data_IF_201894390059
#
_entry.id   IF_201894390059
#
_cell.length_a   1.000
_cell.length_b   1.000
_cell.length_c   1.000
_cell.angle_alpha   90.00
_cell.angle_beta   90.00
_cell.angle_gamma   90.00
#
_symmetry.space_group_name_H-M   'P 1'
#
loop_
_entity.id
_entity.type
_entity.pdbx_description
1 polymer ?
#
# COMPACT_ATOMS: atom_id res chain seq x y z
N UNK A 1 -20.16 -5.76 -14.17
CA UNK A 1 -19.29 -5.86 -12.78
C UNK A 1 -19.13 -4.83 -11.72
N UNK A 2 -18.54 -3.71 -11.49
CA UNK A 2 -18.79 -2.59 -10.72
C UNK A 2 -20.15 -2.23 -10.16
N UNK A 3 -21.35 -2.30 -10.90
CA UNK A 3 -22.16 -2.52 -10.25
C UNK A 3 -22.89 -3.71 -9.55
N UNK A 4 -22.13 -4.76 -9.64
CA UNK A 4 -22.57 -6.23 -8.87
C UNK A 4 -21.38 -6.12 -7.32
N UNK A 5 -20.08 -5.72 -7.64
CA UNK A 5 -19.25 -5.76 -7.03
C UNK A 5 -19.99 -4.38 -5.29
N UNK A 6 -21.07 -3.27 -5.65
CA UNK A 6 -21.50 -2.69 -5.04
C UNK A 6 -22.96 -3.13 -4.72
N UNK A 7 -23.27 -4.08 -5.01
CA UNK A 7 -24.66 -4.73 -4.19
C UNK A 7 -24.11 -6.11 -3.25
N UNK A 8 -22.91 -6.54 -3.91
CA UNK A 8 -22.57 -7.52 -2.63
C UNK A 8 -20.73 -7.54 -2.53
N UNK A 9 -20.25 -6.86 -1.84
CA UNK A 9 -18.54 -6.47 -0.85
C UNK A 9 -17.95 -8.14 -1.46
N UNK A 10 -17.19 -8.03 -2.08
CA UNK A 10 -16.39 -9.07 -2.20
C UNK A 10 -16.91 -10.23 -4.00
N UNK A 11 -17.90 -9.60 -4.44
CA UNK A 11 -18.02 -10.51 -5.29
C UNK A 11 -16.99 -10.76 -6.44
N UNK A 12 -16.49 -9.26 -6.80
CA UNK A 12 -15.27 -9.65 -8.34
C UNK A 12 -14.31 -10.81 -7.12
N UNK A 13 -13.76 -10.42 -6.01
CA UNK A 13 -12.60 -11.65 -5.31
C UNK A 13 -13.18 -12.92 -5.82
N UNK A 14 -14.47 -13.42 -5.07
CA UNK A 14 -14.85 -14.65 -5.02
C UNK A 14 -15.11 -15.33 -6.43
N UNK A 15 -15.72 -14.67 -7.54
CA UNK A 15 -15.30 -14.67 -9.25
C UNK A 15 -14.04 -14.93 -9.39
N UNK A 16 -13.31 -14.14 -9.50
CA UNK A 16 -11.66 -14.43 -9.61
C UNK A 16 -10.82 -15.86 -9.38
N UNK A 17 -11.76 -15.77 -7.89
CA UNK A 17 -10.95 -16.99 -7.15
C UNK A 17 -11.73 -18.54 -7.78
N UNK A 18 -13.22 -18.35 -8.08
CA UNK A 18 -13.47 -19.39 -8.80
C UNK A 18 -13.05 -19.65 -10.23
N UNK A 19 -12.87 -18.49 -10.70
CA UNK A 19 -11.90 -18.74 -12.04
C UNK A 19 -10.71 -19.33 -12.02
N UNK A 20 -9.56 -18.89 -11.08
CA UNK A 20 -8.39 -19.75 -10.79
C UNK A 20 -8.65 -21.00 -10.52
N UNK A 21 -9.60 -21.48 -9.79
CA UNK A 21 -10.05 -22.78 -9.25
C UNK A 21 -9.80 -23.82 -10.63
N UNK A 22 -10.59 -22.94 -11.52
CA UNK A 22 -11.14 -23.85 -12.54
C UNK A 22 -10.59 -23.88 -13.93
N UNK A 23 -9.12 -23.12 -13.56
CA UNK A 23 -8.24 -22.49 -15.20
C UNK A 23 -7.06 -23.51 -14.40
N UNK A 24 -7.01 -24.79 -13.41
CA UNK A 24 -5.66 -25.34 -13.22
C UNK A 24 -4.32 -24.47 -12.76
N UNK A 25 -4.76 -23.51 -13.20
CA UNK A 25 -3.65 -22.69 -12.47
C UNK A 25 -2.94 -22.21 -11.11
N UNK A 26 -1.78 -23.04 -10.41
CA UNK A 26 -1.43 -22.90 -9.60
C UNK A 26 -0.61 -21.17 -9.11
N UNK A 27 -1.37 -20.85 -9.37
CA UNK A 27 -1.08 -19.14 -8.76
C UNK A 27 -0.90 -18.45 -7.66
N UNK A 28 -0.60 -18.10 -6.35
CA UNK A 28 -0.40 -17.36 -5.58
C UNK A 28 -1.13 -16.34 -6.00
N UNK A 29 -2.53 -15.91 -5.54
CA UNK A 29 -2.97 -14.73 -5.81
C UNK A 29 -2.59 -13.34 -4.97
N UNK A 30 -2.06 -13.42 -3.75
CA UNK A 30 -1.74 -12.79 -3.05
C UNK A 30 -0.15 -12.06 -3.89
N UNK A 31 1.10 -12.76 -4.16
CA UNK A 31 1.90 -12.78 -5.20
C UNK A 31 1.57 -11.76 -6.46
N UNK A 32 0.57 -12.64 -7.01
CA UNK A 32 0.34 -12.01 -8.21
C UNK A 32 -0.04 -10.14 -8.09
N UNK A 33 -1.20 -10.18 -7.33
CA UNK A 33 -2.12 -8.96 -6.65
C UNK A 33 -0.35 -7.35 -6.28
N UNK A 34 0.31 -8.17 -5.59
CA UNK A 34 2.09 -7.44 -5.43
C UNK A 34 2.68 -7.15 -6.72
N UNK A 35 2.69 -8.33 -7.45
CA UNK A 35 3.61 -7.80 -8.35
C UNK A 35 3.11 -6.93 -9.50
N UNK A 36 1.61 -7.04 -9.23
CA UNK A 36 1.21 -6.17 -10.33
C UNK A 36 1.06 -4.91 -9.82
N UNK A 37 1.40 -4.43 -8.89
CA UNK A 37 1.28 -3.12 -8.16
C UNK A 37 2.62 -2.21 -8.79
N UNK A 38 3.82 -2.84 -9.08
CA UNK A 38 4.95 -2.38 -9.65
C UNK A 38 4.27 -1.31 -10.82
N UNK A 39 3.68 -1.73 -11.79
CA UNK A 39 3.18 -1.12 -13.06
C UNK A 39 2.18 -1.06 -13.20
N UNK A 40 1.10 -1.00 -12.18
CA UNK A 40 -0.26 -0.49 -11.80
C UNK A 40 -0.25 0.82 -12.36
N UNK A 41 -1.46 1.60 -12.48
CA UNK A 41 -1.39 3.05 -12.36
C UNK A 41 -1.15 3.34 -11.28
N UNK A 42 -0.96 4.77 -10.71
CA UNK A 42 -0.84 5.61 -9.80
C UNK A 42 -1.95 6.85 -9.62
N UNK A 43 -2.79 6.56 -10.70
CA UNK A 43 -3.84 8.12 -10.17
C UNK A 43 -4.57 8.06 -9.76
N UNK A 44 -5.09 6.86 -8.91
CA UNK A 44 -5.56 6.80 -7.46
C UNK A 44 -4.63 7.02 -6.12
N UNK A 45 -3.30 7.35 -6.27
CA UNK A 45 -2.05 8.03 -5.01
C UNK A 45 -2.52 9.46 -5.19
N UNK A 46 -2.89 9.75 -6.00
CA UNK A 46 -2.47 11.57 -6.88
C UNK A 46 -3.75 11.87 -5.84
N UNK A 47 -3.44 13.22 -5.32
CA UNK A 47 -4.92 14.34 -4.59
C UNK A 47 -4.54 15.00 -5.37
N UNK A 48 -5.93 14.70 -6.13
CA UNK A 48 -6.96 15.25 -7.42
C UNK A 48 -7.36 17.02 -6.77
N UNK A 49 -6.56 17.70 -7.98
CA UNK A 49 -6.91 19.28 -7.76
C UNK A 49 -5.98 19.74 -6.93
N UNK A 50 -4.49 19.21 -5.95
CA UNK A 50 -4.05 19.59 -5.35
C UNK A 50 -2.85 19.73 -6.05
N UNK A 51 -2.63 18.95 -7.12
CA UNK A 51 -1.22 18.70 -7.55
C UNK A 51 0.05 19.37 -7.58
N UNK A 52 -0.76 20.77 -7.73
CA UNK A 52 0.25 21.86 -7.39
C UNK A 52 1.15 22.12 -6.31
N UNK A 53 0.72 21.70 -5.06
CA UNK A 53 1.41 21.69 -4.14
C UNK A 53 2.41 20.48 -3.52
N UNK A 54 3.75 21.46 -3.15
CA UNK A 54 4.96 20.20 -3.20
C UNK A 54 4.51 19.33 -1.98
N UNK A 55 3.86 19.45 -1.01
CA UNK A 55 3.84 18.57 0.29
C UNK A 55 2.75 17.37 -0.60
N UNK A 56 1.77 17.42 -1.51
CA UNK A 56 0.79 16.70 -1.87
C UNK A 56 1.75 15.74 -2.78
N UNK A 57 2.31 16.45 -3.90
CA UNK A 57 3.47 15.87 -4.62
C UNK A 57 4.22 14.98 -3.89
N UNK A 58 5.27 15.39 -2.76
CA UNK A 58 6.06 14.62 -2.29
C UNK A 58 5.26 13.28 -1.64
N UNK A 59 4.38 13.33 -0.79
CA UNK A 59 3.50 12.53 -0.47
C UNK A 59 3.07 11.39 -1.58
N UNK A 60 2.74 11.75 -2.36
CA UNK A 60 1.81 10.74 -3.56
C UNK A 60 3.39 10.00 -3.84
N UNK A 61 4.09 10.63 -4.40
CA UNK A 61 5.60 10.25 -4.35
C UNK A 61 6.43 9.27 -3.58
N UNK A 62 6.30 8.93 -2.33
CA UNK A 62 6.35 8.80 -1.13
C UNK A 62 5.72 6.85 -1.15
N UNK A 63 4.35 7.45 -1.12
CA UNK A 63 3.37 6.17 -1.67
C UNK A 63 3.44 5.44 -2.85
N UNK A 64 3.87 5.85 -3.93
CA UNK A 64 4.33 5.30 -5.05
C UNK A 64 5.92 4.54 -4.88
N UNK A 65 6.66 5.24 -4.23
CA UNK A 65 7.92 4.52 -3.50
C UNK A 65 7.71 3.15 -2.48
N UNK A 66 6.63 3.45 -1.73
CA UNK A 66 6.63 2.85 -0.75
C UNK A 66 6.01 1.09 -1.36
N UNK A 67 4.78 1.60 -2.34
CA UNK A 67 4.53 0.61 -3.10
C UNK A 67 5.24 -0.32 -4.04
N UNK A 68 5.81 0.29 -4.76
CA UNK A 68 6.88 -0.06 -5.23
C UNK A 68 8.47 -1.24 -4.62
N UNK A 69 8.29 -0.88 -3.38
CA UNK A 69 9.46 -1.89 -3.05
C UNK A 69 8.63 -3.13 -2.21
N UNK A 70 7.10 -2.78 -1.71
CA UNK A 70 6.10 -3.79 -2.04
C UNK A 70 5.93 -4.80 -2.81
N UNK A 71 6.15 -4.23 -4.16
CA UNK A 71 5.86 -5.30 -4.99
C UNK A 71 6.83 -6.12 -5.66
N UNK A 72 7.94 -5.83 -4.95
CA UNK A 72 9.20 -6.57 -4.79
C UNK A 72 9.32 -7.95 -4.31
N UNK A 73 8.62 -7.67 -2.94
CA UNK A 73 8.57 -8.55 -2.21
C UNK A 73 8.28 -10.72 -2.48
N UNK A 74 7.19 -10.81 -3.23
CA UNK A 74 7.37 -12.04 -4.46
C UNK A 74 8.72 -12.70 -4.56
N UNK A 75 9.70 -12.01 -5.71
CA UNK A 75 10.52 -12.38 -6.00
C UNK A 75 11.82 -12.30 -5.05
N UNK A 76 11.80 -11.22 -4.05
CA UNK A 76 12.89 -11.33 -3.34
C UNK A 76 12.91 -12.06 -2.06
N UNK A 77 11.94 -12.42 -1.77
CA UNK A 77 11.60 -13.55 -0.46
C UNK A 77 12.42 -14.84 -0.78
N UNK A 78 12.82 -14.98 -1.73
CA UNK A 78 13.31 -16.63 -2.21
C UNK A 78 15.17 -16.68 -1.87
N UNK A 79 15.76 -15.51 -1.79
CA UNK A 79 16.77 -15.06 -1.24
C UNK A 79 16.90 -14.46 0.47
N UNK A 80 17.24 -14.88 1.11
CA UNK A 80 17.82 -14.62 2.64
C UNK A 80 18.05 -13.29 2.51
N UNK A 81 19.11 -12.69 1.91
CA UNK A 81 19.79 -11.75 2.04
C UNK A 81 19.56 -10.66 1.35
N UNK A 82 18.94 -10.95 -0.30
CA UNK A 82 17.47 -10.28 -0.91
C UNK A 82 16.79 -9.11 0.22
N UNK A 83 15.80 -10.43 0.78
CA UNK A 83 14.62 -10.14 1.33
C UNK A 83 14.99 -9.48 3.05
N UNK A 84 16.34 -9.43 3.43
CA UNK A 84 16.44 -8.77 4.60
C UNK A 84 16.98 -7.58 3.96
N UNK A 85 17.60 -7.46 2.82
CA UNK A 85 17.50 -5.73 2.26
C UNK A 85 16.27 -5.35 1.65
N UNK A 86 15.53 -6.12 1.49
CA UNK A 86 14.14 -5.31 0.57
C UNK A 86 13.33 -4.99 2.12
N UNK A 87 13.62 -5.50 3.38
CA UNK A 87 12.90 -5.34 4.43
C UNK A 87 13.28 -4.05 4.99
N UNK A 88 14.48 -3.68 5.24
CA UNK A 88 15.09 -2.36 5.37
C UNK A 88 14.90 -1.24 4.50
N UNK A 89 14.38 -1.41 2.67
CA UNK A 89 13.91 -0.63 2.13
C UNK A 89 12.35 -0.26 2.38
N UNK A 90 11.27 -1.47 3.15
CA UNK A 90 10.37 -0.91 3.50
C UNK A 90 10.26 -0.26 4.26
N UNK A 91 10.89 -0.57 6.02
CA UNK A 91 11.37 0.65 6.82
C UNK A 91 11.66 1.96 6.58
N UNK A 92 12.37 1.73 5.73
CA UNK A 92 13.01 3.65 5.07
C UNK A 92 11.75 4.30 4.17
N UNK A 93 11.32 3.30 3.87
CA UNK A 93 10.16 4.12 2.72
C UNK A 93 8.46 4.59 3.41
N UNK A 94 8.56 3.30 4.40
CA UNK A 94 7.88 3.90 5.66
C UNK A 94 7.91 4.76 6.41
N UNK A 95 8.96 5.01 6.84
CA UNK A 95 9.26 5.96 7.96
C UNK A 95 8.95 7.65 6.85
N UNK A 96 9.46 8.02 5.13
CA UNK A 96 9.47 8.70 4.63
C UNK A 96 8.22 9.04 4.39
N UNK A 97 7.56 8.29 4.28
CA UNK A 97 6.05 8.57 3.72
C UNK A 97 5.05 8.87 4.95
N UNK A 98 5.65 8.56 6.18
CA UNK A 98 5.22 9.45 7.61
C UNK A 98 5.65 10.59 7.83
N UNK A 99 6.69 10.86 7.36
CA UNK A 99 7.69 12.13 7.25
C UNK A 99 6.71 13.25 6.13
N UNK A 100 6.67 12.45 5.11
CA UNK A 100 5.54 13.10 4.37
C UNK A 100 3.94 13.29 4.21
N UNK A 101 3.08 12.68 5.40
CA UNK A 101 2.05 12.99 6.21
C UNK A 101 2.17 13.95 7.12
N UNK A 102 3.19 13.83 7.46
CA UNK A 102 3.31 14.84 9.08
C UNK A 102 3.35 16.27 8.29
N UNK A 103 4.12 16.57 7.22
CA UNK A 103 4.51 17.79 6.16
C UNK A 103 3.03 18.19 6.02
N UNK A 104 2.52 17.34 5.16
CA UNK A 104 0.82 17.61 4.40
C UNK A 104 0.08 18.20 6.04
N UNK A 105 0.24 17.35 7.09
CA UNK A 105 -0.62 17.69 7.97
C UNK A 105 -0.55 19.37 8.87
N UNK A 106 0.79 19.29 8.18
CA UNK A 106 0.87 21.38 8.79
C UNK A 106 0.15 22.49 7.64
N UNK A 107 0.20 21.91 6.90
CA UNK A 107 -0.84 22.65 5.68
C UNK A 107 -2.44 22.50 5.58
N UNK A 108 -2.49 21.55 6.04
CA UNK A 108 -4.61 21.09 5.90
C UNK A 108 -4.85 21.55 6.92
N UNK A 109 -6.18 22.94 6.37
CA UNK A 109 -6.96 23.53 7.52
C UNK A 109 -7.50 22.45 8.64
N UNK A 110 -7.87 22.91 9.87
CA UNK A 110 -8.24 22.15 11.24
C UNK A 110 -9.82 21.50 11.03
N UNK A 111 -10.33 22.10 9.80
CA UNK A 111 -11.81 21.49 9.35
C UNK A 111 -11.65 20.34 8.41
N UNK A 112 -10.58 19.59 7.68
CA UNK A 112 -10.35 18.69 7.06
C UNK A 112 -9.57 17.15 8.01
N UNK A 113 -8.99 17.77 9.12
CA UNK A 113 -8.12 16.92 9.86
C UNK A 113 -8.64 15.83 10.52
N UNK A 114 -10.07 15.69 11.12
CA UNK A 114 -10.94 14.86 11.33
C UNK A 114 -10.85 13.55 10.42
N UNK A 115 -10.64 13.73 9.39
CA UNK A 115 -10.30 12.31 8.61
C UNK A 115 -9.30 11.34 9.16
N UNK A 116 -8.21 12.43 8.66
CA UNK A 116 -7.00 11.68 8.94
C UNK A 116 -6.31 11.33 9.97
N UNK A 117 -7.34 11.44 11.15
CA UNK A 117 -6.77 10.86 12.43
C UNK A 117 -7.19 9.54 12.41
N UNK A 118 -8.39 9.09 11.63
CA UNK A 118 -8.90 7.41 11.75
C UNK A 118 -8.21 6.67 10.58
N UNK A 119 -6.76 7.02 9.97
CA UNK A 119 -6.41 6.28 9.16
C UNK A 119 -4.95 6.13 10.27
N UNK A 120 -4.78 7.26 10.74
CA UNK A 120 -3.00 6.86 11.13
C UNK A 120 -3.70 5.55 12.84
N UNK A 121 -4.56 5.55 13.45
CA UNK A 121 -4.63 4.78 14.44
C UNK A 121 -4.57 3.42 14.38
N UNK A 122 -4.89 2.96 12.86
CA UNK A 122 -4.82 1.68 11.92
C UNK A 122 -2.90 1.47 11.82
N UNK A 123 -2.22 2.25 11.34
CA UNK A 123 -1.15 2.05 10.97
C UNK A 123 -0.09 2.25 12.26
N UNK A 124 -0.22 2.95 13.43
CA UNK A 124 0.47 2.93 14.14
C UNK A 124 0.19 1.78 15.27
N UNK A 125 -0.84 0.95 15.55
CA UNK A 125 -0.77 -0.29 16.15
C UNK A 125 -0.53 -1.19 15.14
N UNK A 126 -0.42 -1.51 14.07
CA UNK A 126 -0.05 -2.34 13.31
C UNK A 126 1.83 -2.10 13.07
N UNK A 127 2.05 -1.21 13.21
CA UNK A 127 3.52 -0.77 12.65
C UNK A 127 4.00 -1.52 14.52
N UNK A 128 3.52 -1.18 15.67
CA UNK A 128 3.87 -1.94 16.62
C UNK A 128 4.40 -3.24 16.69
N UNK A 129 3.18 -3.85 16.46
CA UNK A 129 3.12 -5.65 16.22
C UNK A 129 4.22 -6.03 15.28
N UNK A 130 4.42 -5.19 14.53
CA UNK A 130 5.49 -5.92 13.30
C UNK A 130 6.61 -5.69 14.10
N UNK A 131 7.32 -4.64 14.23
CA UNK A 131 8.48 -4.26 15.03
C UNK A 131 8.70 -5.10 16.26
N UNK A 132 7.60 -5.66 16.83
CA UNK A 132 7.72 -6.35 17.99
C UNK A 132 8.37 -7.78 17.92
N UNK A 133 7.48 -8.19 16.55
CA UNK A 133 7.33 -9.71 15.98
C UNK A 133 8.99 -9.34 15.61
N UNK A 134 9.43 -8.99 15.05
CA UNK A 134 10.74 -9.29 14.31
C UNK A 134 12.59 -9.32 15.56
N UNK A 135 11.86 -9.03 16.30
CA UNK A 135 12.69 -8.77 17.72
C UNK A 135 12.46 -9.57 18.61
N UNK A 136 11.82 -10.69 18.85
CA UNK A 136 11.57 -11.61 19.36
C UNK A 136 12.18 -13.57 18.67
#
# INVERSE_FOLDING_TARGET
>A
MKASDSASPSFLFDFTKILLTESELNINLQEAYLRMHDSSPTDDLVVQGHEHVPEYKELTKRAIELRRVLSRVPEEMADRHQFLETIKLIASSIKKLLEAINAVHQIVPLSAQQGMFHVRSLNTVSMGIFVSGLLS
#
